data_IF_890868135354
#
_entry.id   IF_890868135354
#
_cell.length_a   1.000
_cell.length_b   1.000
_cell.length_c   1.000
_cell.angle_alpha   90.00
_cell.angle_beta   90.00
_cell.angle_gamma   90.00
#
_symmetry.space_group_name_H-M   'P 1'
#
loop_
_entity.id
_entity.type
_entity.pdbx_description
1 polymer ?
#
# COMPACT_ATOMS: atom_id res chain seq x y z
N UNK A 1 23.37 -12.95 41.26
CA UNK A 1 23.06 -13.98 41.26
C UNK A 1 21.36 -13.18 40.50
N UNK A 2 21.61 -13.58 39.36
CA UNK A 2 19.91 -13.22 38.57
C UNK A 2 18.89 -14.19 39.11
N UNK A 3 18.21 -13.46 39.50
CA UNK A 3 16.90 -14.14 39.86
C UNK A 3 15.62 -13.80 38.47
N UNK A 4 16.10 -15.21 37.19
CA UNK A 4 15.14 -14.70 36.73
C UNK A 4 13.86 -15.53 36.96
N UNK A 5 12.77 -14.88 37.03
CA UNK A 5 11.42 -14.82 37.86
C UNK A 5 10.62 -16.00 36.39
N UNK A 6 10.00 -17.58 36.96
CA UNK A 6 9.80 -18.22 36.24
C UNK A 6 8.53 -17.79 35.31
N UNK A 7 8.18 -16.56 35.43
CA UNK A 7 7.18 -15.89 34.10
C UNK A 7 8.40 -15.56 33.17
N UNK A 8 9.12 -15.16 33.00
CA UNK A 8 10.20 -15.03 31.74
C UNK A 8 10.78 -16.78 31.52
N UNK A 9 10.53 -17.48 31.84
CA UNK A 9 10.99 -19.06 31.74
C UNK A 9 9.94 -19.51 30.41
N UNK A 10 8.46 -18.97 31.41
CA UNK A 10 7.14 -19.18 30.51
C UNK A 10 7.12 -18.50 29.32
N UNK A 11 7.76 -17.38 29.08
CA UNK A 11 7.72 -16.58 28.01
C UNK A 11 8.40 -16.94 26.95
N UNK A 12 9.67 -17.45 27.42
CA UNK A 12 10.92 -17.84 26.39
C UNK A 12 10.20 -19.24 25.83
N UNK A 13 9.52 -20.03 27.16
CA UNK A 13 9.53 -21.47 26.13
C UNK A 13 8.08 -21.27 25.53
N UNK A 14 7.19 -20.60 25.11
CA UNK A 14 6.17 -20.04 24.39
C UNK A 14 6.71 -19.60 23.04
N UNK A 15 7.80 -18.69 23.10
CA UNK A 15 8.02 -18.05 21.98
C UNK A 15 9.50 -19.35 21.33
N UNK A 16 10.20 -20.29 21.84
CA UNK A 16 10.83 -21.52 21.02
C UNK A 16 9.80 -22.11 20.47
N UNK A 17 8.49 -22.48 20.59
CA UNK A 17 7.56 -23.21 20.03
C UNK A 17 7.12 -22.77 19.01
N UNK A 18 7.34 -21.58 18.70
CA UNK A 18 6.79 -20.76 17.69
C UNK A 18 8.22 -19.86 17.08
N UNK A 19 8.83 -19.91 16.00
CA UNK A 19 10.05 -19.42 15.92
C UNK A 19 9.41 -18.00 15.17
N UNK A 20 9.54 -16.78 16.63
CA UNK A 20 8.89 -15.62 16.34
C UNK A 20 10.10 -14.80 17.19
N UNK A 21 11.21 -14.88 15.86
CA UNK A 21 11.49 -13.17 16.54
C UNK A 21 10.79 -11.81 16.31
N UNK A 22 10.94 -10.68 17.13
CA UNK A 22 10.05 -9.87 17.19
C UNK A 22 10.81 -8.80 15.97
N UNK A 23 10.30 -7.84 15.84
CA UNK A 23 10.87 -6.68 15.32
C UNK A 23 11.79 -5.90 16.71
N UNK A 24 11.19 -5.84 17.81
CA UNK A 24 12.00 -5.18 18.89
C UNK A 24 13.53 -6.20 19.22
N UNK A 25 12.89 -7.18 19.07
CA UNK A 25 14.60 -8.11 19.25
C UNK A 25 15.30 -8.13 17.90
N UNK A 26 14.60 -7.91 17.04
CA UNK A 26 16.23 -7.46 15.67
C UNK A 26 16.57 -6.15 15.55
N UNK A 27 15.81 -4.70 16.11
CA UNK A 27 16.16 -3.49 16.69
C UNK A 27 17.43 -3.56 17.54
N UNK A 28 17.07 -4.59 18.83
CA UNK A 28 17.65 -4.44 20.04
C UNK A 28 19.39 -5.12 18.88
N UNK A 29 19.14 -6.08 17.88
CA UNK A 29 20.49 -6.74 18.05
C UNK A 29 21.21 -6.07 17.00
N UNK A 30 20.40 -5.31 16.67
CA UNK A 30 21.28 -4.41 15.34
C UNK A 30 21.28 -2.88 16.02
N UNK A 31 20.97 -2.61 16.95
CA UNK A 31 21.55 -1.73 17.68
C UNK A 31 23.30 -1.90 19.03
N UNK A 32 23.11 -3.58 19.36
CA UNK A 32 23.97 -3.76 19.64
C UNK A 32 25.63 -4.06 19.11
N UNK A 33 25.40 -4.39 17.75
CA UNK A 33 26.16 -4.30 16.41
C UNK A 33 26.82 -2.21 16.57
N UNK A 34 26.02 -1.80 16.59
CA UNK A 34 26.33 -0.57 16.04
C UNK A 34 25.81 -0.17 15.05
N UNK A 35 24.69 -1.07 14.45
CA UNK A 35 23.93 -1.42 13.07
C UNK A 35 23.01 -0.74 13.38
N UNK A 36 22.05 -0.25 11.66
CA UNK A 36 20.58 0.14 12.09
C UNK A 36 19.75 -0.93 11.13
N UNK A 37 18.62 -1.44 11.89
CA UNK A 37 17.62 -2.49 11.42
C UNK A 37 16.30 -1.59 10.69
N UNK A 38 16.43 -1.72 9.49
CA UNK A 38 15.60 -1.71 8.15
C UNK A 38 14.64 -2.80 8.08
N UNK A 39 13.38 -2.17 7.93
CA UNK A 39 12.28 -3.45 7.33
C UNK A 39 11.58 -2.50 6.10
N UNK A 40 11.19 -2.95 5.22
CA UNK A 40 10.32 -2.38 3.59
C UNK A 40 9.08 -3.30 3.65
N UNK A 41 7.97 -2.72 2.66
CA UNK A 41 7.08 -3.43 2.27
C UNK A 41 7.38 -3.33 0.50
N UNK A 42 8.11 -4.27 -0.50
CA UNK A 42 8.19 -3.84 -1.77
C UNK A 42 7.12 -4.51 -2.51
N UNK A 43 7.06 -3.81 -3.72
CA UNK A 43 6.19 -5.20 -5.03
C UNK A 43 6.42 -6.11 -4.99
N UNK A 44 5.30 -6.97 -4.70
CA UNK A 44 5.86 -8.31 -5.46
C UNK A 44 6.10 -9.16 -6.79
N UNK A 45 6.06 -7.35 -8.11
CA UNK A 45 6.46 -7.63 -8.86
C UNK A 45 6.29 -6.26 -9.13
N UNK A 46 6.86 -6.07 -10.30
CA UNK A 46 7.23 -4.32 -10.92
C UNK A 46 7.90 -3.76 -10.19
N UNK A 47 7.43 -2.46 -10.22
CA UNK A 47 8.21 -0.80 -10.14
C UNK A 47 6.98 -0.40 -8.71
N UNK A 48 7.91 1.05 -7.63
CA UNK A 48 6.62 1.29 -6.94
C UNK A 48 5.72 2.29 -8.35
N UNK A 49 6.16 2.18 -9.14
CA UNK A 49 5.57 3.65 -10.62
C UNK A 49 4.74 2.84 -10.76
N UNK A 50 4.71 1.54 -11.29
CA UNK A 50 3.58 0.32 -11.85
C UNK A 50 2.55 0.28 -10.67
N UNK A 51 2.62 0.23 -9.21
CA UNK A 51 1.56 0.19 -8.31
C UNK A 51 0.81 1.97 -8.19
N UNK A 52 1.48 2.99 -8.58
CA UNK A 52 1.15 4.55 -8.51
C UNK A 52 0.52 4.35 -9.85
N UNK A 53 0.90 3.66 -10.98
CA UNK A 53 0.17 3.72 -12.26
C UNK A 53 -1.11 2.97 -12.32
N UNK A 54 -1.23 1.86 -11.84
CA UNK A 54 -2.49 0.79 -11.51
C UNK A 54 -3.82 1.86 -10.43
N UNK A 55 -3.12 2.55 -9.11
CA UNK A 55 -4.05 3.03 -8.51
C UNK A 55 -4.38 4.26 -9.22
N UNK A 56 -3.65 5.16 -10.35
CA UNK A 56 -4.08 6.23 -10.84
C UNK A 56 -5.10 6.06 -11.78
N UNK A 57 -4.97 4.63 -12.43
CA UNK A 57 -5.67 4.33 -13.53
C UNK A 57 -7.24 3.68 -12.73
N UNK A 58 -6.86 2.80 -11.59
CA UNK A 58 -8.31 2.21 -10.71
C UNK A 58 -8.88 4.08 -10.74
N UNK A 59 -8.60 5.01 -9.63
CA UNK A 59 -9.11 5.81 -9.60
C UNK A 59 -10.07 6.67 -11.10
N UNK A 60 -8.78 6.78 -11.40
CA UNK A 60 -9.47 7.51 -13.07
C UNK A 60 -10.85 6.97 -13.60
N UNK A 61 -10.65 5.67 -13.62
CA UNK A 61 -12.07 5.10 -14.50
C UNK A 61 -13.50 4.74 -13.63
N UNK A 62 -12.96 5.44 -12.29
CA UNK A 62 -14.09 4.92 -11.54
C UNK A 62 -15.07 6.63 -11.95
N UNK A 63 -14.29 7.72 -11.67
CA UNK A 63 -14.20 9.33 -11.90
C UNK A 63 -14.86 9.27 -13.14
N UNK A 64 -14.48 9.34 -13.92
CA UNK A 64 -14.65 8.83 -15.91
C UNK A 64 -16.20 8.31 -15.69
N UNK A 65 -16.26 6.85 -15.12
CA UNK A 65 -17.32 6.03 -15.25
C UNK A 65 -18.48 6.84 -14.65
N UNK A 66 -18.78 7.76 -13.25
CA UNK A 66 -19.47 7.90 -12.49
C UNK A 66 -19.59 9.40 -13.53
N UNK A 67 -19.02 10.32 -14.11
CA UNK A 67 -19.27 11.33 -15.07
C UNK A 67 -20.40 10.70 -16.25
N UNK A 68 -19.57 9.71 -16.79
CA UNK A 68 -20.29 9.62 -18.02
C UNK A 68 -21.62 8.64 -17.38
N UNK A 69 -21.89 8.18 -16.43
CA UNK A 69 -23.44 7.69 -15.96
C UNK A 69 -24.18 8.56 -16.35
N UNK A 70 -23.89 10.08 -15.62
CA UNK A 70 -24.35 11.19 -15.49
C UNK A 70 -24.65 11.83 -16.43
N UNK A 71 -23.77 12.02 -17.79
CA UNK A 71 -24.13 12.08 -18.88
C UNK A 71 -25.09 11.40 -19.97
N UNK A 72 -24.45 10.16 -19.58
CA UNK A 72 -26.02 9.33 -20.24
C UNK A 72 -27.34 9.24 -19.93
N UNK A 73 -27.11 9.64 -18.86
CA UNK A 73 -28.72 10.41 -18.22
C UNK A 73 -29.62 11.10 -18.91
N UNK A 74 -28.16 12.40 -19.49
CA UNK A 74 -28.77 13.44 -20.03
C UNK A 74 -28.66 13.61 -22.10
N UNK A 75 -28.25 12.14 -22.30
CA UNK A 75 -28.52 11.76 -23.55
C UNK A 75 -26.92 12.45 -24.35
N UNK A 76 -25.97 12.56 -23.12
CA UNK A 76 -24.68 12.92 -23.87
C UNK A 76 -23.08 11.89 -23.82
N UNK A 77 -23.93 10.41 -23.90
CA UNK A 77 -22.78 9.32 -23.40
C UNK A 77 -21.58 9.70 -24.55
N UNK A 78 -20.34 9.45 -24.23
CA UNK A 78 -19.71 9.41 -24.78
C UNK A 78 -19.29 7.81 -25.64
N UNK A 79 -18.39 7.55 -26.59
CA UNK A 79 -18.55 6.51 -27.09
C UNK A 79 -17.41 5.65 -26.55
N UNK A 80 -17.24 4.55 -26.29
CA UNK A 80 -16.38 3.70 -25.12
C UNK A 80 -14.96 3.93 -25.46
N UNK A 81 -14.41 4.21 -27.21
CA UNK A 81 -13.09 4.48 -27.37
C UNK A 81 -12.74 5.63 -26.73
N UNK A 82 -13.69 6.75 -26.66
CA UNK A 82 -13.14 7.78 -26.09
C UNK A 82 -13.06 7.70 -24.30
N UNK A 83 -14.14 7.33 -23.80
CA UNK A 83 -13.74 7.02 -22.12
C UNK A 83 -12.38 6.54 -21.67
N UNK A 84 -11.65 5.45 -22.21
CA UNK A 84 -10.66 5.23 -21.86
C UNK A 84 -8.95 6.10 -22.32
N UNK A 85 -9.32 7.02 -23.23
CA UNK A 85 -8.53 8.05 -23.56
C UNK A 85 -8.77 8.92 -22.84
N UNK A 86 -9.67 9.02 -22.07
CA UNK A 86 -9.90 10.04 -20.74
C UNK A 86 -9.68 9.43 -19.64
N UNK A 87 -9.83 8.60 -19.53
CA UNK A 87 -8.85 7.90 -18.15
C UNK A 87 -7.56 7.42 -17.90
N UNK A 88 -6.93 7.24 -19.38
CA UNK A 88 -5.09 7.49 -19.40
C UNK A 88 -5.45 8.96 -18.63
N UNK A 89 -5.44 9.84 -19.75
CA UNK A 89 -5.43 11.68 -19.66
C UNK A 89 -5.52 11.60 -17.95
N UNK A 90 -6.69 11.56 -17.54
CA UNK A 90 -7.12 11.63 -15.99
C UNK A 90 -5.99 11.12 -15.26
N UNK A 91 -5.11 9.68 -15.90
CA UNK A 91 -4.39 8.77 -14.85
C UNK A 91 -2.96 9.83 -14.42
N UNK A 92 -2.97 10.49 -15.49
CA UNK A 92 -1.60 11.49 -15.67
C UNK A 92 -1.65 12.73 -14.82
N UNK A 93 -3.05 13.16 -15.22
CA UNK A 93 -2.98 14.44 -13.80
C UNK A 93 -3.14 13.88 -12.41
N UNK A 94 -3.56 12.56 -12.31
CA UNK A 94 -3.60 11.75 -11.01
C UNK A 94 -2.05 11.72 -10.91
N UNK A 95 -1.26 11.29 -11.65
CA UNK A 95 0.27 10.66 -11.00
C UNK A 95 0.87 12.38 -11.08
N UNK A 96 0.71 13.29 -11.83
CA UNK A 96 1.09 14.82 -11.40
C UNK A 96 0.66 15.60 -10.29
N UNK A 97 -0.25 15.52 -9.93
CA UNK A 97 -0.79 15.76 -8.69
C UNK A 97 -1.80 14.67 -8.08
N UNK A 98 -1.01 13.98 -7.33
CA UNK A 98 -1.95 13.12 -6.57
C UNK A 98 -3.24 14.13 -5.57
N UNK A 99 -4.37 13.72 -5.19
CA UNK A 99 -4.90 14.27 -4.26
C UNK A 99 -4.51 13.37 -2.96
N UNK A 100 -5.37 14.09 -1.99
CA UNK A 100 -4.95 13.55 -0.65
C UNK A 100 -5.73 11.99 -0.44
N UNK A 101 -6.89 11.75 -1.35
CA UNK A 101 -7.43 11.09 -1.34
C UNK A 101 -7.08 9.93 -2.36
N UNK A 102 -6.51 9.88 -2.82
CA UNK A 102 -5.43 9.29 -3.79
C UNK A 102 -5.48 7.80 -3.94
N UNK A 103 -5.64 7.18 -2.34
CA UNK A 103 -5.78 5.84 -2.16
C UNK A 103 -6.98 5.50 -1.93
N UNK A 104 -8.30 6.41 -1.81
CA UNK A 104 -9.50 6.05 -0.83
C UNK A 104 -10.38 5.68 -2.55
N UNK A 105 -11.36 4.65 -2.03
CA UNK A 105 -12.15 4.42 -2.93
C UNK A 105 -13.37 5.16 -3.13
N UNK A 106 -13.63 6.36 -2.35
CA UNK A 106 -14.98 7.13 -2.92
C UNK A 106 -15.17 7.47 -4.28
#
# INVERSE_FOLDING_TARGET
MVGRTRANISAAERSEQKDRITLQTMQTLAEAMACKFVYAIVPAQGSIEDVLQMQARKKARRIVSRANTHMALEKQGLPVGQIEDQVERMALDLLRDPPSDFWEDE
#
